data_IF_774268323021
#
_entry.id   IF_774268323021
#
_cell.length_a   1.000
_cell.length_b   1.000
_cell.length_c   1.000
_cell.angle_alpha   90.00
_cell.angle_beta   90.00
_cell.angle_gamma   90.00
#
_symmetry.space_group_name_H-M   'P 1'
#
loop_
_entity.id
_entity.type
_entity.pdbx_description
1 polymer ?
#
# COMPACT_ATOMS: atom_id res chain seq x y z
N UNK A 1 -13.21 -6.33 -21.62
CA UNK A 1 -12.16 -5.68 -22.24
C UNK A 1 -11.39 -6.01 -20.99
N UNK A 2 -10.29 -6.57 -21.88
CA UNK A 2 -8.37 -7.61 -20.90
C UNK A 2 -7.69 -5.35 -20.77
N UNK A 3 -7.87 -4.68 -19.33
CA UNK A 3 -7.07 -3.85 -19.37
C UNK A 3 -5.33 -3.91 -19.71
N UNK A 4 -4.81 -3.42 -20.15
CA UNK A 4 -3.39 -4.06 -20.43
C UNK A 4 -2.77 -3.79 -19.15
N UNK A 5 -1.81 -4.25 -18.73
CA UNK A 5 -0.64 -4.14 -17.50
C UNK A 5 -0.12 -2.59 -17.66
N UNK A 6 -0.48 -1.53 -16.84
CA UNK A 6 -0.47 -0.35 -16.44
C UNK A 6 1.58 0.00 -16.24
N UNK A 7 1.26 1.03 -17.10
CA UNK A 7 2.86 1.37 -17.69
C UNK A 7 3.20 1.55 -16.53
N UNK A 8 4.81 1.05 -15.80
CA UNK A 8 6.04 1.30 -14.50
C UNK A 8 5.28 2.61 -13.96
N UNK A 9 5.04 3.41 -13.00
CA UNK A 9 5.36 4.26 -12.45
C UNK A 9 6.91 4.44 -12.05
N UNK A 10 7.09 5.71 -12.29
CA UNK A 10 9.04 6.08 -12.06
C UNK A 10 8.88 6.09 -10.52
N UNK A 11 10.31 5.28 -10.31
CA UNK A 11 10.76 4.69 -8.90
C UNK A 11 9.95 3.45 -8.05
N UNK A 12 8.58 2.54 -9.15
CA UNK A 12 8.72 1.52 -8.57
C UNK A 12 9.17 0.26 -8.89
N UNK A 13 8.92 -0.71 -8.09
CA UNK A 13 9.21 -1.80 -8.20
C UNK A 13 9.41 -2.85 -10.12
N UNK A 14 8.69 -2.51 -10.90
CA UNK A 14 8.92 -2.55 -12.28
C UNK A 14 9.64 -1.83 -12.59
N UNK A 15 9.49 -0.50 -12.45
CA UNK A 15 10.39 0.27 -13.06
C UNK A 15 11.86 0.28 -12.80
N UNK A 16 12.45 -0.14 -11.63
CA UNK A 16 13.59 -0.44 -11.10
C UNK A 16 14.15 -1.58 -11.66
N UNK A 17 12.82 -2.61 -12.60
CA UNK A 17 13.54 -3.50 -13.42
C UNK A 17 14.15 -3.23 -14.45
N UNK A 18 15.39 -4.03 -15.05
CA UNK A 18 15.63 -3.45 -16.28
C UNK A 18 14.73 -4.88 -17.35
N UNK A 19 14.75 -4.14 -18.72
CA UNK A 19 13.99 -4.40 -19.78
C UNK A 19 13.37 -6.23 -19.67
N UNK A 20 14.67 -6.54 -19.93
CA UNK A 20 14.52 -8.27 -20.25
C UNK A 20 14.32 -8.76 -18.20
N UNK A 21 14.58 -8.11 -17.47
CA UNK A 21 13.92 -9.14 -15.92
C UNK A 21 12.62 -8.79 -15.67
N UNK A 22 12.28 -7.36 -16.23
CA UNK A 22 10.96 -6.97 -15.97
C UNK A 22 10.06 -7.99 -17.48
N UNK A 23 10.55 -8.00 -18.45
CA UNK A 23 9.64 -8.94 -19.12
C UNK A 23 9.74 -10.41 -19.13
N UNK A 24 10.46 -11.21 -18.22
CA UNK A 24 10.83 -11.97 -17.32
C UNK A 24 9.47 -12.50 -16.46
N UNK A 25 9.69 -11.59 -15.73
CA UNK A 25 8.80 -11.81 -14.66
C UNK A 25 7.12 -11.28 -15.21
N UNK A 26 7.05 -10.51 -16.25
CA UNK A 26 5.24 -10.47 -16.68
C UNK A 26 4.98 -11.37 -17.64
N UNK A 27 6.03 -12.31 -18.20
CA UNK A 27 5.83 -13.14 -18.80
C UNK A 27 5.32 -14.69 -18.10
N UNK A 28 5.85 -14.58 -16.73
CA UNK A 28 5.40 -15.90 -15.87
C UNK A 28 4.42 -15.04 -15.05
N UNK A 29 4.18 -14.03 -15.28
CA UNK A 29 2.98 -13.59 -14.04
C UNK A 29 1.40 -14.08 -14.59
N UNK A 30 0.53 -14.10 -13.62
CA UNK A 30 -0.92 -14.86 -13.97
C UNK A 30 -1.48 -13.23 -13.65
N UNK A 31 -2.01 -12.75 -14.37
CA UNK A 31 -3.29 -11.14 -14.31
C UNK A 31 -4.44 -11.91 -13.58
N UNK A 32 -4.56 -11.28 -11.95
CA UNK A 32 -6.12 -11.86 -11.60
C UNK A 32 -6.86 -10.21 -10.96
N UNK A 33 -7.60 -9.73 -11.61
CA UNK A 33 -8.57 -8.87 -11.21
C UNK A 33 -9.62 -9.60 -9.81
N UNK A 34 -9.42 -8.32 -8.81
CA UNK A 34 -10.45 -8.74 -7.13
C UNK A 34 -11.17 -7.34 -7.16
N UNK A 35 -12.66 -7.69 -6.41
CA UNK A 35 -13.70 -6.49 -6.36
C UNK A 35 -13.43 -6.62 -4.98
N UNK A 36 -13.29 -5.03 -4.43
CA UNK A 36 -13.32 -4.54 -2.96
C UNK A 36 -14.00 -5.73 -2.31
N UNK A 37 -13.72 -6.28 -1.31
CA UNK A 37 -13.43 -7.07 0.10
C UNK A 37 -13.60 -8.42 -0.25
N UNK A 38 -12.43 -8.62 -1.18
CA UNK A 38 -12.34 -10.37 -2.03
C UNK A 38 -11.21 -10.41 -0.95
N UNK A 39 -10.82 -11.60 -0.39
CA UNK A 39 -9.50 -12.40 0.18
C UNK A 39 -9.08 -12.76 -1.06
N UNK A 40 -7.60 -12.56 -1.10
CA UNK A 40 -6.39 -12.93 -1.89
C UNK A 40 -5.65 -14.22 -0.95
N UNK A 41 -5.44 -14.03 0.29
CA UNK A 41 -5.12 -14.89 0.89
C UNK A 41 -5.57 -15.37 2.26
N UNK A 42 -5.99 -16.46 2.50
CA UNK A 42 -6.27 -16.52 3.90
C UNK A 42 -5.14 -17.67 4.50
N UNK A 43 -5.06 -17.33 5.96
CA UNK A 43 -4.07 -17.83 7.00
C UNK A 43 -4.60 -19.25 7.17
N UNK A 44 -3.70 -19.77 7.01
CA UNK A 44 -3.81 -21.09 6.89
C UNK A 44 -3.69 -22.17 6.00
N UNK A 45 -3.81 -21.27 4.42
CA UNK A 45 -4.06 -22.36 3.61
C UNK A 45 -2.97 -22.55 2.82
N UNK A 46 -2.91 -23.37 1.99
CA UNK A 46 -1.74 -23.38 1.06
C UNK A 46 -1.66 -21.97 0.05
N UNK A 47 -0.50 -21.34 0.09
CA UNK A 47 -0.25 -20.43 -0.69
C UNK A 47 1.37 -19.88 -1.31
N UNK A 48 1.22 -20.64 -1.91
CA UNK A 48 3.41 -20.55 -3.05
C UNK A 48 3.05 -19.86 -3.90
N UNK A 49 2.40 -18.45 -3.77
CA UNK A 49 2.12 -17.05 -4.92
C UNK A 49 2.72 -15.82 -3.77
N UNK A 50 3.75 -15.03 -5.14
CA UNK A 50 3.69 -13.63 -4.38
C UNK A 50 2.91 -13.01 -5.37
N UNK A 51 2.49 -12.29 -4.75
CA UNK A 51 1.39 -11.08 -5.57
C UNK A 51 2.18 -9.56 -5.61
N UNK A 52 2.27 -9.45 -6.52
CA UNK A 52 2.72 -7.99 -6.93
C UNK A 52 1.68 -7.21 -7.14
N UNK A 53 1.42 -6.21 -6.51
CA UNK A 53 0.05 -5.26 -6.80
C UNK A 53 0.20 -4.64 -7.99
N UNK A 54 -0.63 -4.65 -9.38
CA UNK A 54 -0.26 -3.73 -10.21
C UNK A 54 -1.36 -2.51 -10.14
N UNK A 55 -2.50 -2.77 -9.46
CA UNK A 55 -3.66 -1.21 -9.43
C UNK A 55 -4.11 -1.91 -8.02
N UNK A 56 -5.06 -0.99 -6.89
CA UNK A 56 -5.83 -0.82 -6.21
C UNK A 56 -5.32 -0.91 -4.82
N UNK A 57 -5.32 -1.27 -3.62
CA UNK A 57 -5.06 -1.41 -2.24
C UNK A 57 -5.62 -2.93 -1.83
N UNK A 58 -4.42 -3.11 -1.04
CA UNK A 58 -4.60 -4.41 -0.47
C UNK A 58 -4.09 -4.18 0.92
N UNK A 59 -5.52 -4.42 1.96
CA UNK A 59 -5.20 -4.68 3.36
C UNK A 59 -4.29 -6.01 3.59
N UNK A 60 -3.31 -5.79 4.38
CA UNK A 60 -2.31 -6.77 4.89
C UNK A 60 -2.41 -6.90 6.13
N UNK A 61 -2.71 -8.39 7.01
CA UNK A 61 -2.46 -8.42 8.73
C UNK A 61 -1.89 -9.67 8.96
N UNK A 62 -1.57 -9.89 10.41
CA UNK A 62 -1.27 -10.69 10.91
C UNK A 62 -2.08 -11.53 11.83
N UNK A 63 -2.56 -12.58 11.59
CA UNK A 63 -3.36 -13.01 12.32
C UNK A 63 -3.03 -13.72 13.70
N UNK A 64 -3.30 -13.18 14.63
CA UNK A 64 -3.27 -13.46 16.33
C UNK A 64 -3.48 -15.09 16.54
N UNK A 65 -2.67 -15.74 17.39
CA UNK A 65 -3.55 -17.32 18.01
C UNK A 65 -5.20 -17.04 18.08
N UNK A 66 -5.63 -15.51 18.76
CA UNK A 66 -6.70 -15.59 18.97
C UNK A 66 -7.57 -15.22 17.60
N UNK A 67 -7.51 -15.33 16.40
CA UNK A 67 -8.54 -14.58 15.08
C UNK A 67 -8.69 -13.70 14.46
N UNK A 68 -8.31 -12.71 15.84
CA UNK A 68 -8.27 -11.46 15.07
C UNK A 68 -6.96 -11.06 14.76
N UNK A 69 -7.33 -10.36 13.60
CA UNK A 69 -5.81 -9.66 12.76
C UNK A 69 -5.67 -8.30 12.69
N UNK A 70 -4.48 -8.07 13.34
CA UNK A 70 -4.34 -6.46 13.17
C UNK A 70 -3.12 -6.13 11.66
N UNK A 71 -4.15 -5.06 10.92
CA UNK A 71 -3.96 -4.50 9.93
C UNK A 71 -2.31 -3.73 10.11
N UNK A 72 -1.17 -4.50 9.26
CA UNK A 72 -0.25 -4.61 9.28
C UNK A 72 0.80 -4.08 8.49
N UNK A 73 0.05 -4.02 7.07
CA UNK A 73 0.15 -3.29 6.08
C UNK A 73 -0.80 -2.78 4.83
N UNK A 74 -0.74 -1.58 4.75
CA UNK A 74 -1.83 -1.30 3.99
C UNK A 74 -1.02 -1.17 2.14
N UNK A 75 -0.89 -2.29 1.37
CA UNK A 75 -0.48 -2.41 0.16
C UNK A 75 -0.77 -1.75 -0.98
N UNK A 76 -0.15 -0.66 -1.32
CA UNK A 76 -0.60 0.48 -2.91
C UNK A 76 0.49 -0.52 -3.99
N UNK A 77 -0.13 0.30 -5.46
CA UNK A 77 0.54 -0.09 -6.68
C UNK A 77 2.08 -0.51 -6.24
N UNK A 78 2.62 -1.60 -6.67
CA UNK A 78 3.92 -1.89 -6.97
C UNK A 78 4.65 -2.56 -5.87
N UNK A 79 2.87 -2.84 -4.38
CA UNK A 79 3.61 -3.64 -3.28
C UNK A 79 3.88 -5.12 -3.92
N UNK A 80 4.86 -6.01 -3.29
CA UNK A 80 5.00 -7.16 -3.09
C UNK A 80 4.15 -8.10 -1.64
N UNK A 81 3.43 -8.61 -1.94
CA UNK A 81 2.47 -9.37 -0.23
C UNK A 81 3.00 -11.43 -1.16
N UNK A 82 3.10 -11.88 0.14
CA UNK A 82 3.99 -11.69 1.34
C UNK A 82 5.41 -11.24 1.03
N UNK A 83 5.96 -10.11 1.89
CA UNK A 83 7.34 -9.79 1.95
C UNK A 83 8.34 -11.07 2.18
N UNK A 84 7.90 -12.52 2.66
CA UNK A 84 8.53 -13.39 3.16
C UNK A 84 8.96 -14.30 1.70
N UNK A 85 9.81 -13.98 1.09
CA UNK A 85 10.41 -13.93 -0.61
C UNK A 85 11.10 -15.26 -0.23
N UNK A 86 12.04 -15.36 0.78
CA UNK A 86 13.11 -16.07 1.09
C UNK A 86 12.89 -17.30 2.20
N UNK A 87 11.73 -17.17 3.41
CA UNK A 87 11.84 -18.16 3.84
C UNK A 87 11.38 -19.29 3.32
N UNK A 88 11.39 -21.05 3.57
CA UNK A 88 11.50 -21.93 2.78
C UNK A 88 9.90 -21.96 2.95
N UNK A 89 8.89 -22.63 1.35
CA UNK A 89 7.56 -22.76 1.21
C UNK A 89 6.86 -23.31 2.92
N UNK A 90 6.54 -22.58 3.72
CA UNK A 90 5.56 -23.33 4.30
C UNK A 90 4.48 -23.51 3.66
N UNK A 91 3.71 -24.50 3.83
CA UNK A 91 2.74 -24.77 2.75
C UNK A 91 1.63 -23.88 2.98
N UNK A 92 1.58 -22.80 3.70
CA UNK A 92 0.59 -22.05 4.58
C UNK A 92 0.91 -20.90 4.42
N UNK A 93 0.03 -19.56 4.05
CA UNK A 93 0.21 -18.27 4.02
C UNK A 93 0.22 -18.27 5.67
N UNK A 94 1.30 -17.16 5.39
CA UNK A 94 1.97 -16.40 6.76
C UNK A 94 0.78 -15.31 7.35
N UNK A 95 0.18 -14.76 6.77
CA UNK A 95 -0.53 -13.74 6.52
C UNK A 95 -1.69 -13.62 5.97
N UNK A 96 -3.13 -13.05 6.36
CA UNK A 96 -4.44 -12.49 5.45
C UNK A 96 -4.32 -11.44 4.75
N UNK A 97 -4.88 -11.27 3.45
CA UNK A 97 -4.66 -10.24 2.73
C UNK A 97 -5.91 -9.89 1.83
N UNK A 98 -6.80 -9.31 1.96
CA UNK A 98 -7.94 -8.78 1.12
C UNK A 98 -7.73 -7.49 0.45
N UNK A 99 -8.78 -7.23 -0.76
CA UNK A 99 -8.69 -6.13 -1.17
C UNK A 99 -9.28 -4.76 -0.93
N UNK A 100 -9.37 -3.62 -0.24
CA UNK A 100 -9.62 -2.38 -0.07
C UNK A 100 -10.83 -1.83 -0.98
N UNK A 101 -10.07 -1.93 -2.70
CA UNK A 101 -10.74 -1.32 -3.78
C UNK A 101 -10.52 -2.78 -4.59
N UNK A 102 -11.52 -2.38 -5.49
CA UNK A 102 -11.44 -3.32 -6.76
C UNK A 102 -9.94 -2.91 -7.24
N UNK A 103 -8.92 -4.50 -7.33
CA UNK A 103 -7.50 -4.37 -7.43
C UNK A 103 -6.84 -5.31 -8.24
N UNK A 104 -5.99 -5.15 -9.31
CA UNK A 104 -5.36 -6.03 -10.07
C UNK A 104 -4.30 -6.60 -9.72
N UNK A 105 -4.05 -7.82 -9.82
CA UNK A 105 -2.44 -8.16 -9.16
C UNK A 105 -1.81 -9.51 -10.30
N UNK A 106 -0.72 -9.56 -10.09
CA UNK A 106 0.17 -9.77 -11.12
C UNK A 106 0.93 -11.05 -10.17
N UNK A 107 0.28 -12.39 -9.85
CA UNK A 107 0.78 -13.63 -9.44
C UNK A 107 1.66 -14.18 -9.91
N UNK A 108 3.01 -14.57 -9.19
CA UNK A 108 3.96 -15.49 -9.65
C UNK A 108 4.00 -16.69 -8.66
N UNK A 109 4.96 -17.49 -9.33
CA UNK A 109 5.49 -18.42 -8.12
C UNK A 109 6.41 -17.88 -7.38
N UNK A 110 6.16 -18.70 -6.07
CA UNK A 110 7.39 -18.19 -4.93
C UNK A 110 8.72 -18.66 -5.61
N UNK A 111 8.35 -20.12 -6.24
CA UNK A 111 9.33 -20.59 -6.57
C UNK A 111 10.77 -20.13 -7.53
N UNK A 112 9.84 -19.84 -8.75
CA UNK A 112 10.65 -19.16 -9.49
C UNK A 112 11.13 -17.44 -8.95
N UNK A 113 10.26 -16.97 -8.07
CA UNK A 113 10.47 -15.63 -7.72
C UNK A 113 11.69 -16.15 -6.65
N UNK A 114 11.98 -17.04 -5.92
CA UNK A 114 13.29 -17.60 -5.23
C UNK A 114 14.39 -17.90 -6.10
N UNK A 115 14.21 -18.50 -7.11
CA UNK A 115 15.29 -19.29 -8.13
C UNK A 115 15.97 -17.69 -8.48
N UNK A 116 14.93 -16.80 -8.91
CA UNK A 116 15.35 -15.34 -9.70
C UNK A 116 16.11 -14.54 -8.67
N UNK A 117 16.17 -14.67 -7.30
CA UNK A 117 16.32 -13.81 -6.54
C UNK A 117 17.93 -14.28 -5.92
N UNK A 118 17.81 -15.71 -5.91
CA UNK A 118 19.27 -16.52 -5.67
C UNK A 118 20.06 -16.54 -7.11
N UNK A 119 20.03 -16.58 -8.08
CA UNK A 119 20.64 -16.60 -9.25
C UNK A 119 21.23 -15.46 -9.34
N UNK A 120 20.69 -14.10 -8.42
CA UNK A 120 21.47 -12.95 -8.30
C UNK A 120 21.62 -11.59 -9.74
N UNK A 121 22.01 -10.67 -9.22
CA UNK A 121 21.99 -9.94 -10.80
C UNK A 121 20.35 -8.59 -10.28
N UNK A 122 20.48 -8.08 -11.60
CA UNK A 122 18.99 -6.85 -11.08
C UNK A 122 18.10 -7.36 -10.73
N UNK A 123 17.68 -8.35 -10.71
CA UNK A 123 16.39 -8.31 -9.97
C UNK A 123 16.33 -8.65 -8.56
N UNK A 124 17.43 -9.33 -8.03
CA UNK A 124 17.95 -9.25 -6.60
C UNK A 124 18.36 -8.48 -6.08
N UNK A 125 19.09 -7.18 -7.00
CA UNK A 125 19.16 -5.56 -6.32
C UNK A 125 18.03 -4.74 -6.24
N UNK A 126 16.83 -5.36 -7.06
CA UNK A 126 15.77 -4.44 -7.07
C UNK A 126 14.69 -4.96 -5.76
N UNK A 127 14.61 -6.35 -5.53
CA UNK A 127 13.82 -6.63 -4.80
C UNK A 127 14.86 -6.31 -2.86
N UNK A 128 16.19 -5.95 -3.09
CA UNK A 128 16.79 -5.53 -1.73
C UNK A 128 16.45 -4.49 -1.60
N UNK A 129 16.52 -3.46 -2.83
CA UNK A 129 15.98 -2.17 -2.47
C UNK A 129 14.60 -1.49 -2.02
N UNK A 130 13.49 -2.67 -2.91
CA UNK A 130 11.97 -2.56 -2.08
C UNK A 130 11.98 -3.33 -1.10
N UNK A 131 12.36 -4.32 -0.40
CA UNK A 131 12.93 -4.69 1.02
C UNK A 131 13.11 -3.34 1.82
N UNK A 132 14.29 -2.32 1.68
CA UNK A 132 15.13 -1.47 2.32
C UNK A 132 14.15 -0.11 2.71
N UNK A 133 13.33 -0.05 1.49
CA UNK A 133 12.48 1.63 0.97
C UNK A 133 10.83 0.61 2.05
N UNK A 134 11.00 -0.68 2.34
CA UNK A 134 9.38 -1.17 3.10
C UNK A 134 10.31 -0.80 4.38
N UNK A 135 10.93 -1.36 4.99
CA UNK A 135 11.52 -0.98 6.22
C UNK A 135 11.64 0.13 7.17
N UNK A 136 11.85 1.11 6.11
CA UNK A 136 12.06 2.73 6.13
C UNK A 136 10.92 3.10 6.98
N UNK A 137 9.81 2.84 5.62
CA UNK A 137 8.10 2.76 5.67
C UNK A 137 8.01 2.41 7.31
N UNK A 138 8.05 1.22 7.02
CA UNK A 138 7.31 0.52 8.41
C UNK A 138 7.96 1.14 10.07
N UNK A 139 9.38 1.29 9.69
CA UNK A 139 9.88 2.21 11.05
C UNK A 139 9.43 3.62 10.96
N UNK A 140 8.99 4.57 10.05
CA UNK A 140 8.78 5.69 9.98
C UNK A 140 7.20 5.40 10.87
N UNK A 141 6.47 4.47 10.35
CA UNK A 141 4.96 4.12 11.08
C UNK A 141 5.07 3.91 12.22
N UNK A 142 6.09 3.15 12.77
CA UNK A 142 5.97 2.95 14.04
C UNK A 142 6.85 3.89 15.15
N UNK A 143 6.80 5.24 14.63
CA UNK A 143 7.78 6.49 15.50
C UNK A 143 6.10 7.26 15.59
N UNK A 144 5.28 7.24 14.63
CA UNK A 144 4.18 7.79 14.80
C UNK A 144 2.90 7.17 16.02
N UNK A 145 3.14 6.16 16.46
CA UNK A 145 2.25 5.38 17.34
C UNK A 145 2.58 5.48 19.10
N UNK A 146 3.78 6.38 19.30
CA UNK A 146 3.79 6.72 20.94
C UNK A 146 3.27 8.29 21.28
N UNK A 147 2.70 8.73 20.73
CA UNK A 147 2.29 10.14 21.52
C UNK A 147 1.14 10.82 21.14
N UNK A 148 -0.22 9.46 20.05
CA UNK A 148 -1.47 10.22 19.44
C UNK A 148 -2.32 9.03 20.82
N UNK A 149 -3.43 9.95 20.68
CA UNK A 149 -4.19 9.06 20.99
C UNK A 149 -5.04 8.80 20.12
N UNK A 150 -6.44 7.99 20.40
CA UNK A 150 -6.88 7.09 19.17
C UNK A 150 -7.58 7.88 18.05
N UNK A 151 -8.19 9.13 18.82
CA UNK A 151 -8.53 10.05 17.44
C UNK A 151 -7.82 9.93 17.29
N UNK A 152 -6.83 10.72 17.32
CA UNK A 152 -5.73 11.09 16.45
C UNK A 152 -5.20 9.72 15.47
N UNK A 153 -4.90 9.00 16.09
CA UNK A 153 -4.80 8.04 15.26
C UNK A 153 -5.74 7.21 14.06
N UNK A 154 -6.88 7.63 14.33
CA UNK A 154 -8.12 7.44 13.30
C UNK A 154 -8.22 8.54 12.24
N UNK A 155 -7.48 10.03 12.68
CA UNK A 155 -7.38 10.84 11.40
C UNK A 155 -6.16 10.47 10.82
N UNK A 156 -5.56 10.14 11.21
CA UNK A 156 -4.29 10.25 10.58
C UNK A 156 -4.08 8.47 9.39
N UNK A 157 -5.02 7.55 10.41
CA UNK A 157 -4.76 6.29 9.72
C UNK A 157 -5.96 6.83 8.28
N UNK A 158 -7.10 7.40 8.38
CA UNK A 158 -7.93 8.04 7.32
C UNK A 158 -7.21 8.92 6.27
N UNK A 159 -6.46 9.64 6.32
CA UNK A 159 -5.71 10.84 5.59
C UNK A 159 -4.43 9.14 5.09
N UNK A 160 -3.83 8.70 5.59
CA UNK A 160 -3.20 8.28 5.19
C UNK A 160 -4.03 6.99 3.69
N UNK A 161 -5.23 6.56 4.57
CA UNK A 161 -5.55 5.45 3.36
C UNK A 161 -6.26 6.33 2.49
N UNK A 162 -6.55 7.48 2.13
CA UNK A 162 -6.93 7.90 0.98
C UNK A 162 -5.91 8.91 0.25
N UNK A 163 -4.65 8.92 0.54
CA UNK A 163 -3.64 9.78 -0.13
C UNK A 163 -2.56 8.32 -0.64
N UNK A 164 -2.68 6.92 -0.15
CA UNK A 164 -2.49 6.32 -0.77
C UNK A 164 -3.34 5.17 -1.83
N UNK A 165 -4.70 6.01 -1.77
CA UNK A 165 -5.54 5.17 -2.63
C UNK A 165 -4.96 5.89 -4.51
N UNK A 166 -5.06 4.67 -5.16
CA UNK A 166 -4.54 4.94 -6.89
C UNK A 166 -5.64 6.09 -7.14
N UNK A 167 -5.41 6.64 -7.77
CA UNK A 167 -6.59 7.84 -8.79
C UNK A 167 -7.11 6.79 -9.47
N UNK A 168 -8.36 7.02 -9.90
CA UNK A 168 -9.31 6.25 -10.56
C UNK A 168 -9.64 4.81 -9.69
N UNK A 169 -9.58 4.72 -8.82
CA UNK A 169 -9.84 3.17 -7.88
C UNK A 169 -11.62 3.25 -7.69
N UNK A 170 -11.45 2.30 -7.90
CA UNK A 170 -13.20 1.83 -7.98
C UNK A 170 -13.68 0.44 -6.32
N UNK A 171 -14.70 0.65 -6.26
CA UNK A 171 -15.66 -0.26 -4.90
C UNK A 171 -16.60 -0.83 -5.75
N UNK A 172 -16.75 -1.99 -6.10
CA UNK A 172 -17.94 -2.61 -6.79
C UNK A 172 -17.87 -2.39 -8.16
N UNK A 173 -16.91 -1.86 -8.79
CA UNK A 173 -16.58 -1.46 -10.19
C UNK A 173 -17.23 0.04 -10.54
N UNK A 174 -17.57 0.76 -9.44
CA UNK A 174 -18.25 1.91 -9.14
C UNK A 174 -17.14 2.99 -8.84
N UNK A 175 -16.91 4.03 -9.51
CA UNK A 175 -15.47 5.19 -8.83
C UNK A 175 -16.12 5.65 -7.84
N UNK A 176 -14.56 5.33 -7.16
CA UNK A 176 -14.39 5.94 -5.70
C UNK A 176 -14.43 7.86 -5.64
N UNK A 177 -15.01 8.40 -5.19
CA UNK A 177 -14.53 9.53 -5.03
C UNK A 177 -13.36 10.35 -4.73
N UNK A 178 -12.06 11.04 -4.76
CA UNK A 178 -11.02 10.97 -3.78
C UNK A 178 -11.46 11.52 -2.34
N UNK A 179 -12.21 12.25 -1.94
CA UNK A 179 -12.67 12.43 -0.80
C UNK A 179 -12.72 11.21 0.47
N UNK A 180 -13.63 9.73 -0.31
CA UNK A 180 -14.14 8.90 -0.25
C UNK A 180 -13.49 7.79 0.39
N UNK A 181 -12.85 7.13 1.84
CA UNK A 181 -12.24 6.31 2.14
C UNK A 181 -13.15 4.96 2.24
N UNK A 182 -12.42 3.93 1.77
CA UNK A 182 -13.48 2.89 1.54
C UNK A 182 -12.79 1.52 2.70
N UNK A 183 -13.23 2.42 3.99
CA UNK A 183 -13.25 1.54 5.18
C UNK A 183 -14.41 1.73 5.95
N UNK A 184 -14.42 0.25 6.78
CA UNK A 184 -15.50 -0.15 7.80
C UNK A 184 -15.00 0.09 9.22
N UNK A 185 -15.81 0.41 10.18
CA UNK A 185 -15.65 0.41 11.30
C UNK A 185 -14.66 -0.55 12.04
N UNK A 186 -14.80 -2.33 11.51
CA UNK A 186 -13.59 -3.17 11.86
C UNK A 186 -12.63 -3.18 10.86
N UNK A 187 -12.42 -2.33 9.53
CA UNK A 187 -11.15 -2.29 9.06
C UNK A 187 -10.06 -1.22 9.50
N UNK A 188 -11.39 -0.18 10.19
CA UNK A 188 -10.18 0.82 10.64
C UNK A 188 -9.98 0.12 12.42
N UNK A 189 -10.79 -0.86 13.28
CA UNK A 189 -10.21 -0.78 14.23
C UNK A 189 -9.29 -2.20 14.21
N UNK A 190 -9.38 -2.94 13.30
CA UNK A 190 -7.97 -4.02 12.69
C UNK A 190 -6.40 -2.96 12.32
N UNK A 191 -6.74 -1.63 11.37
CA UNK A 191 -5.61 -1.25 11.25
C UNK A 191 -4.96 0.09 12.92
N UNK A 192 -5.99 0.61 13.49
CA UNK A 192 -5.61 0.99 14.83
C UNK A 192 -5.34 -0.03 15.44
N UNK A 193 -5.32 -0.84 15.26
CA UNK A 193 -5.51 -2.24 16.61
C UNK A 193 -5.90 -1.97 18.04
N UNK A 194 -7.47 -1.71 17.71
CA UNK A 194 -8.36 -1.24 18.55
C UNK A 194 -9.52 -2.13 18.57
N UNK A 195 -10.64 -2.61 19.19
CA UNK A 195 -11.79 -3.21 19.17
C UNK A 195 -12.66 -2.23 18.00
N UNK A 196 -13.63 -2.78 17.39
CA UNK A 196 -14.56 -1.98 16.54
C UNK A 196 -15.52 -1.07 17.64
N UNK A 197 -15.47 -1.27 18.75
CA UNK A 197 -16.30 -0.03 19.45
C UNK A 197 -15.78 1.06 19.87
N UNK A 198 -14.46 1.17 19.65
CA UNK A 198 -14.09 2.29 20.30
C UNK A 198 -13.32 2.29 19.05
N UNK A 199 -13.29 2.23 17.71
CA UNK A 199 -13.36 2.83 16.73
C UNK A 199 -14.30 3.58 16.15
N UNK A 200 -14.89 2.97 16.36
CA UNK A 200 -16.04 3.77 16.18
C UNK A 200 -17.00 4.89 16.87
N UNK A 201 -16.27 5.13 18.29
CA UNK A 201 -16.49 6.02 19.56
C UNK A 201 -15.46 7.07 18.54
N UNK A 202 -14.42 6.69 18.18
CA UNK A 202 -13.30 7.74 17.49
C UNK A 202 -14.17 8.43 15.95
N UNK A 203 -14.39 7.67 15.67
CA UNK A 203 -15.57 8.24 14.21
C UNK A 203 -16.08 8.99 14.60
N UNK A 204 -17.29 8.68 15.71
CA UNK A 204 -18.39 9.65 16.22
C UNK A 204 -17.68 11.51 16.26
N UNK A 205 -16.55 11.25 17.23
CA UNK A 205 -15.90 11.74 17.66
C UNK A 205 -15.73 12.98 16.05
N UNK A 206 -14.86 12.59 15.31
CA UNK A 206 -14.20 12.99 14.43
C UNK A 206 -15.39 13.48 13.24
N UNK A 207 -16.82 12.63 13.53
CA UNK A 207 -18.15 13.18 12.97
C UNK A 207 -18.60 14.79 13.50
N UNK A 208 -18.69 14.61 14.97
CA UNK A 208 -18.72 15.46 15.84
C UNK A 208 -18.26 16.81 15.78
N UNK A 209 -17.01 16.92 15.43
CA UNK A 209 -16.15 17.60 14.91
C UNK A 209 -15.94 18.22 13.17
N UNK A 210 -17.32 17.86 12.51
CA UNK A 210 -17.47 18.07 10.95
C UNK A 210 -16.19 17.64 10.15
N UNK A 211 -15.44 16.74 10.75
CA UNK A 211 -14.20 16.82 9.92
C UNK A 211 -14.24 15.75 8.62
N UNK A 212 -15.49 14.65 8.85
CA UNK A 212 -15.82 13.45 8.33
C UNK A 212 -17.25 13.16 8.59
N UNK A 213 -17.51 12.48 7.34
CA UNK A 213 -19.07 12.06 7.22
C UNK A 213 -18.66 10.49 7.49
N UNK A 214 -19.67 9.66 8.01
CA UNK A 214 -19.81 8.19 7.84
C UNK A 214 -20.84 7.84 6.90
N UNK A 215 -20.65 6.46 6.36
CA UNK A 215 -21.71 6.11 4.66
C UNK A 215 -21.36 4.61 5.49
N UNK A 216 -22.33 3.78 4.36
CA UNK A 216 -22.08 1.93 4.62
C UNK A 216 -20.26 1.64 4.13
N UNK A 217 -19.92 1.12 5.13
CA UNK A 217 -18.45 0.58 4.54
C UNK A 217 -17.31 1.75 4.05
N UNK A 218 -17.95 2.94 4.36
CA UNK A 218 -16.87 4.21 3.87
C UNK A 218 -16.87 5.32 4.40
N UNK A 219 -15.76 6.29 5.24
CA UNK A 219 -15.75 7.19 5.61
C UNK A 219 -15.56 8.55 4.40
N UNK A 220 -16.47 9.65 4.37
CA UNK A 220 -16.04 10.28 3.54
C UNK A 220 -15.56 11.65 4.31
N UNK A 221 -14.53 11.96 3.42
CA UNK A 221 -13.66 13.62 4.76
C UNK A 221 -13.99 14.81 3.85
N UNK A 222 -14.63 15.26 4.97
CA UNK A 222 -15.70 16.99 4.68
C UNK A 222 -14.14 17.48 4.98
N UNK A 223 -13.59 17.75 5.86
CA UNK A 223 -12.69 19.05 5.76
C UNK A 223 -11.02 18.48 6.26
N UNK A 224 -10.35 17.71 5.16
CA UNK A 224 -9.44 17.55 4.84
C UNK A 224 -7.82 18.00 5.70
N UNK A 225 -8.13 19.72 6.09
CA UNK A 225 -6.78 20.32 6.84
C UNK A 225 -7.71 19.89 8.18
N UNK A 226 -8.26 20.19 8.39
CA UNK A 226 -8.78 20.26 10.04
C UNK A 226 -8.75 18.88 10.20
N UNK A 227 -8.72 17.76 9.32
CA UNK A 227 -8.21 16.28 9.96
C UNK A 227 -6.95 15.89 10.17
N UNK A 228 -5.98 17.12 9.23
CA UNK A 228 -4.79 17.30 9.25
C UNK A 228 -4.34 17.35 10.35
N UNK A 229 -4.97 18.76 10.94
CA UNK A 229 -4.88 19.32 12.35
C UNK A 229 -5.10 18.48 13.64
N UNK A 230 -6.10 17.98 13.25
CA UNK A 230 -6.79 16.99 14.44
C UNK A 230 -5.66 15.62 14.51
N UNK A 231 -4.82 14.98 13.37
CA UNK A 231 -4.05 14.03 13.34
C UNK A 231 -2.80 14.71 13.62
N UNK A 232 -2.66 15.59 14.11
CA UNK A 232 -1.71 16.28 14.95
C UNK A 232 -0.24 17.14 13.80
N UNK A 233 -0.90 17.45 12.65
CA UNK A 233 -0.05 17.91 11.91
C UNK A 233 0.67 17.54 11.12
N UNK A 234 1.07 15.73 11.29
CA UNK A 234 2.14 15.11 10.15
C UNK A 234 0.93 14.14 9.43
N UNK A 235 0.60 14.89 8.17
CA UNK A 235 0.08 13.86 6.97
C UNK A 235 1.52 12.88 6.70
N UNK A 236 1.20 11.98 6.11
CA UNK A 236 2.47 11.41 5.75
C UNK A 236 3.31 12.18 4.85
N UNK A 237 4.44 11.71 4.67
CA UNK A 237 5.27 12.83 3.92
C UNK A 237 4.72 12.99 2.40
N UNK A 238 4.69 14.04 1.44
CA UNK A 238 3.75 14.26 0.43
C UNK A 238 4.93 13.77 -0.54
N UNK A 239 4.92 12.99 -1.46
CA UNK A 239 6.10 12.91 -2.65
C UNK A 239 6.56 14.08 -2.82
N UNK A 240 7.94 14.09 -2.75
CA UNK A 240 8.65 15.04 -3.33
C UNK A 240 8.51 16.02 -4.50
N UNK A 241 7.84 16.69 -4.72
CA UNK A 241 7.86 17.10 -6.27
C UNK A 241 9.38 17.15 -7.56
N UNK A 242 9.25 15.92 -8.21
CA UNK A 242 10.51 16.12 -9.25
C UNK A 242 11.33 16.91 -9.17
N UNK A 243 12.73 17.23 -8.42
CA UNK A 243 13.60 17.02 -8.73
C UNK A 243 14.19 18.42 -9.75
N UNK A 244 13.76 19.19 -10.15
CA UNK A 244 13.84 20.42 -11.11
C UNK A 244 15.45 19.73 -11.53
N UNK A 245 16.02 19.32 -12.60
CA UNK A 245 17.35 18.87 -12.63
C UNK A 245 18.47 19.92 -12.43
N UNK A 246 19.52 19.18 -11.98
CA UNK A 246 20.59 20.45 -11.44
C UNK A 246 21.05 20.91 -12.57
N UNK A 247 21.25 22.54 -12.60
CA UNK A 247 21.55 23.57 -13.98
C UNK A 247 22.29 22.67 -14.76
N UNK A 248 22.57 23.21 -15.97
CA UNK A 248 23.69 22.75 -16.78
C UNK A 248 24.74 23.43 -16.35
N UNK A 249 25.85 22.99 -16.27
CA UNK A 249 27.42 24.12 -16.61
C UNK A 249 27.40 25.21 -17.30
N UNK A 250 27.28 25.79 -16.45
CA UNK A 250 27.45 27.42 -17.89
C UNK A 250 29.00 27.34 -18.50
N UNK A 251 28.67 27.57 -19.96
CA UNK A 251 30.08 27.70 -20.90
C UNK A 251 30.90 28.41 -20.35
N UNK A 252 32.61 28.39 -20.85
CA UNK A 252 33.59 29.14 -19.97
C UNK A 252 33.42 30.34 -20.76
N UNK A 253 33.71 31.75 -20.30
CA UNK A 253 33.90 33.05 -20.78
C UNK A 253 35.19 32.98 -22.01
N UNK A 254 34.87 33.89 -23.37
CA UNK A 254 35.83 34.01 -23.90
C UNK A 254 36.81 35.42 -23.88
N UNK A 255 38.24 35.09 -23.93
CA UNK A 255 39.58 35.51 -24.13
C UNK A 255 39.48 37.07 -23.98
N UNK A 256 39.85 38.08 -23.40
CA UNK A 256 39.98 39.22 -23.52
C UNK A 256 41.19 39.53 -24.65
N UNK A 257 40.67 40.68 -25.46
CA UNK A 257 41.89 41.29 -26.43
C UNK A 257 42.76 42.08 -25.79
#
# INVERSE_FOLDING_TARGET
>A
MKRQPTTPTRGSFLASLPEAERSRLLASARVMDFNAGTHLIHPGSPFNQIVLLEFGMLAVSEVSEHGTGRITVLAGPEALVPVSLLTPVTAQAPCEAWALVDSRVLLLDARDVQQWVTEGGPFTVAVLNYLSQLNHRLATDLQITKDFNLVQRAAAALLEISERLPQGSTVERKPLPPNIVPVSHEVLARRLGTVREVATESLGQLREEDLIETLYRRVEIVDAEGLRRRAGGAGPPRPSPPTAGRGRPRPPAPPPR
#
